data_IF_429382678895
#
_entry.id   IF_429382678895
#
_cell.length_a   1.000
_cell.length_b   1.000
_cell.length_c   1.000
_cell.angle_alpha   90.00
_cell.angle_beta   90.00
_cell.angle_gamma   90.00
#
_symmetry.space_group_name_H-M   'P 1'
#
loop_
_entity.id
_entity.type
_entity.pdbx_description
1 polymer ?
#
# COMPACT_ATOMS: atom_id res chain seq x y z
N UNK A 1 -13.88 15.86 23.22
CA UNK A 1 -13.09 16.73 22.38
C UNK A 1 -12.09 15.93 21.22
N UNK A 2 -10.98 15.04 22.43
CA UNK A 2 -10.13 14.24 22.02
C UNK A 2 -10.69 13.07 20.82
N UNK A 3 -11.94 12.31 20.89
CA UNK A 3 -12.40 11.12 19.88
C UNK A 3 -12.43 11.98 18.63
N UNK A 4 -13.32 12.84 17.98
CA UNK A 4 -12.94 13.22 16.54
C UNK A 4 -11.81 13.60 16.08
N UNK A 5 -10.71 14.11 16.25
CA UNK A 5 -9.81 14.17 16.26
C UNK A 5 -8.63 13.10 15.88
N UNK A 6 -8.89 12.13 17.15
CA UNK A 6 -8.02 10.84 16.66
C UNK A 6 -8.97 10.13 15.79
N UNK A 7 -10.06 10.01 15.72
CA UNK A 7 -10.68 9.49 14.55
C UNK A 7 -10.05 10.09 12.91
N UNK A 8 -10.00 11.54 12.72
CA UNK A 8 -9.61 11.86 11.63
C UNK A 8 -8.50 11.72 11.13
N UNK A 9 -7.24 11.77 12.46
CA UNK A 9 -6.17 11.44 12.25
C UNK A 9 -5.76 10.06 11.80
N UNK A 10 -6.33 8.68 12.22
CA UNK A 10 -6.42 7.27 12.22
C UNK A 10 -7.12 7.35 10.63
N UNK A 11 -7.64 8.09 9.76
CA UNK A 11 -8.40 8.27 8.76
C UNK A 11 -7.32 9.04 7.32
N UNK A 12 -6.96 9.65 8.14
CA UNK A 12 -5.41 10.42 7.44
C UNK A 12 -4.35 9.41 7.04
N UNK A 13 -4.04 8.64 8.30
CA UNK A 13 -2.97 7.90 8.13
C UNK A 13 -3.15 6.71 7.03
N UNK A 14 -4.48 5.96 7.39
CA UNK A 14 -4.89 4.83 6.67
C UNK A 14 -5.01 5.61 4.65
N UNK A 15 -5.22 6.42 4.95
CA UNK A 15 -5.44 7.46 3.29
C UNK A 15 -3.92 7.56 2.28
N UNK A 16 -3.33 7.91 3.63
CA UNK A 16 -1.54 8.30 3.12
C UNK A 16 -1.14 7.15 3.14
N UNK A 17 -0.91 5.78 3.78
CA UNK A 17 -0.64 4.53 3.53
C UNK A 17 -1.52 3.73 2.36
N UNK A 18 -2.44 3.67 1.90
CA UNK A 18 -3.05 3.52 0.88
C UNK A 18 -2.68 3.85 -0.84
N UNK A 19 -2.56 5.49 -0.39
CA UNK A 19 -1.86 6.35 -1.49
C UNK A 19 -0.45 6.01 -1.67
N UNK A 20 0.61 5.97 -0.66
CA UNK A 20 1.70 5.91 -0.70
C UNK A 20 2.16 4.38 -1.32
N UNK A 21 1.31 3.30 -1.07
CA UNK A 21 1.46 1.99 -1.28
C UNK A 21 1.16 1.42 -3.07
N UNK A 22 0.43 2.31 -3.49
CA UNK A 22 0.30 2.53 -5.15
C UNK A 22 1.30 2.94 -5.72
N UNK A 23 1.34 3.94 -5.20
CA UNK A 23 2.40 5.26 -5.98
C UNK A 23 4.05 4.62 -6.18
N UNK A 24 4.53 4.08 -4.81
CA UNK A 24 5.69 2.58 -4.66
C UNK A 24 5.04 1.55 -5.81
N UNK A 25 4.03 1.04 -6.20
CA UNK A 25 3.90 0.15 -7.07
C UNK A 25 4.33 0.60 -8.38
N UNK A 26 3.31 2.00 -9.06
CA UNK A 26 3.24 2.70 -10.11
C UNK A 26 4.72 3.19 -10.50
N UNK A 27 5.47 3.53 -9.78
CA UNK A 27 7.22 3.90 -9.40
C UNK A 27 8.14 2.63 -9.93
N UNK A 28 7.48 1.57 -9.32
CA UNK A 28 8.56 0.71 -9.58
C UNK A 28 8.34 -0.27 -10.95
N UNK A 29 6.67 -0.07 -11.61
CA UNK A 29 6.46 -0.61 -12.82
C UNK A 29 7.30 -0.10 -13.61
N UNK A 30 7.28 1.34 -14.20
CA UNK A 30 7.80 2.25 -14.81
C UNK A 30 9.30 2.02 -14.74
N UNK A 31 10.20 2.05 -13.63
CA UNK A 31 11.48 1.67 -13.24
C UNK A 31 11.90 0.00 -13.97
N UNK A 32 10.33 -0.60 -13.93
CA UNK A 32 11.22 -2.15 -14.63
C UNK A 32 11.05 -2.08 -16.10
N UNK A 33 9.91 -0.80 -16.91
CA UNK A 33 10.33 -1.05 -17.62
C UNK A 33 11.18 -0.64 -18.45
N UNK A 34 11.70 0.62 -17.88
CA UNK A 34 12.85 1.26 -18.39
C UNK A 34 14.37 0.53 -18.45
N UNK A 35 14.55 -0.37 -17.23
CA UNK A 35 15.23 -1.29 -17.35
C UNK A 35 15.63 -2.71 -18.20
N UNK A 36 13.67 -3.06 -18.84
CA UNK A 36 13.58 -3.85 -20.05
C UNK A 36 14.21 -3.16 -21.25
N UNK A 37 13.71 -1.86 -21.21
CA UNK A 37 14.41 -0.79 -22.60
C UNK A 37 15.46 -1.28 -22.96
N UNK A 38 16.68 -0.71 -21.74
CA UNK A 38 18.30 -0.67 -21.69
C UNK A 38 18.57 -2.02 -22.42
N UNK A 39 18.05 -3.16 -21.77
CA UNK A 39 18.34 -4.46 -22.14
C UNK A 39 18.19 -4.84 -23.70
N UNK A 40 17.09 -4.45 -24.29
CA UNK A 40 16.44 -4.20 -25.21
C UNK A 40 17.53 -4.02 -26.56
N UNK A 41 18.04 -2.38 -25.58
CA UNK A 41 19.19 -1.63 -26.38
C UNK A 41 20.83 -2.30 -26.22
N UNK A 42 20.58 -3.40 -25.91
CA UNK A 42 21.77 -4.02 -24.95
C UNK A 42 23.04 -3.10 -24.92
N UNK A 43 22.66 -1.57 -23.52
CA UNK A 43 23.00 -1.06 -22.88
C UNK A 43 23.36 -1.76 -21.77
N UNK A 44 22.66 -2.48 -21.30
CA UNK A 44 22.67 -3.18 -20.58
C UNK A 44 22.51 -4.58 -20.18
N UNK A 45 24.22 -4.84 -19.12
CA UNK A 45 23.83 -6.70 -19.75
C UNK A 45 22.72 -6.83 -18.50
N UNK A 46 22.50 -8.54 -18.75
CA UNK A 46 21.17 -9.18 -18.40
C UNK A 46 21.22 -9.60 -17.06
N UNK A 47 22.68 -10.32 -16.90
CA UNK A 47 22.70 -10.71 -15.30
C UNK A 47 22.10 -8.75 -14.31
N UNK A 48 23.16 -7.82 -14.24
CA UNK A 48 22.42 -6.89 -14.08
C UNK A 48 20.96 -6.57 -13.80
N UNK A 49 19.98 -6.51 -15.09
CA UNK A 49 18.99 -6.49 -15.42
C UNK A 49 18.44 -7.13 -14.68
N UNK A 50 18.69 -8.50 -14.63
CA UNK A 50 17.40 -9.05 -13.60
C UNK A 50 17.68 -9.05 -12.17
N UNK A 51 18.33 -8.61 -11.44
CA UNK A 51 19.33 -7.96 -10.14
C UNK A 51 17.91 -6.87 -10.00
N UNK A 52 18.20 -5.94 -10.81
CA UNK A 52 17.21 -4.48 -10.61
C UNK A 52 15.72 -5.37 -10.26
N UNK A 53 15.71 -5.75 -11.84
CA UNK A 53 13.68 -6.08 -12.22
C UNK A 53 13.28 -7.14 -10.56
N UNK A 54 14.04 -8.08 -10.31
CA UNK A 54 14.35 -8.68 -8.76
C UNK A 54 13.85 -7.79 -7.75
N UNK A 55 14.70 -6.95 -7.19
CA UNK A 55 14.51 -6.20 -6.09
C UNK A 55 13.61 -4.99 -6.30
N UNK A 56 12.68 -4.85 -7.80
CA UNK A 56 11.63 -3.85 -7.51
C UNK A 56 10.53 -4.60 -7.86
N UNK A 57 10.45 -6.29 -8.42
CA UNK A 57 9.68 -6.80 -8.02
C UNK A 57 9.31 -7.08 -6.77
N UNK A 58 10.05 -7.49 -5.85
CA UNK A 58 9.92 -7.49 -4.45
C UNK A 58 9.88 -6.22 -3.77
N UNK A 59 10.04 -5.07 -4.41
CA UNK A 59 9.45 -3.59 -3.57
C UNK A 59 7.66 -3.93 -3.82
N UNK A 60 7.40 -3.98 -5.43
CA UNK A 60 6.23 -4.27 -5.36
C UNK A 60 5.16 -5.56 -4.57
N UNK A 61 5.94 -6.08 -4.38
CA UNK A 61 4.59 -7.36 -3.54
C UNK A 61 5.11 -6.66 -1.87
N UNK A 62 5.95 -6.26 -1.53
CA UNK A 62 6.20 -5.52 0.10
C UNK A 62 4.87 -4.40 -0.36
N UNK A 63 5.03 -3.64 -1.01
CA UNK A 63 4.34 -2.57 -0.88
C UNK A 63 2.55 -3.13 -1.35
N UNK A 64 2.36 -4.23 -2.39
CA UNK A 64 1.26 -5.09 -1.66
C UNK A 64 0.55 -4.93 -0.39
N UNK A 65 1.34 -6.16 -0.11
CA UNK A 65 1.34 -6.98 1.24
C UNK A 65 0.90 -5.39 2.26
N UNK A 66 1.90 -4.28 2.70
CA UNK A 66 1.56 -3.35 3.32
C UNK A 66 0.13 -2.98 3.18
N UNK A 67 -0.40 -2.30 2.19
CA UNK A 67 -1.02 -1.73 1.73
C UNK A 67 -2.25 -2.86 2.13
N UNK A 68 -2.42 -4.00 1.62
CA UNK A 68 -3.31 -5.03 2.46
C UNK A 68 -3.56 -4.94 3.67
N UNK A 69 -2.77 -5.07 4.44
CA UNK A 69 -2.68 -5.18 5.63
C UNK A 69 -3.64 -3.66 6.31
N UNK A 70 -3.30 -2.61 6.03
CA UNK A 70 -3.69 -1.09 5.84
C UNK A 70 -4.81 -1.12 5.93
N UNK A 71 -5.56 -2.00 4.43
CA UNK A 71 -7.03 -1.64 4.02
C UNK A 71 -7.71 -2.61 5.02
N UNK A 72 -7.16 -4.27 5.89
CA UNK A 72 -7.83 -4.61 6.43
C UNK A 72 -7.96 -4.12 8.06
N UNK A 73 -7.06 -3.27 8.02
CA UNK A 73 -6.84 -2.72 9.06
C UNK A 73 -8.32 -1.66 9.17
N UNK A 74 -8.72 -0.48 8.51
CA UNK A 74 -9.50 0.35 8.26
C UNK A 74 -10.68 -0.56 7.65
N UNK A 75 -11.60 -1.69 7.06
CA UNK A 75 -12.19 -2.41 7.57
C UNK A 75 -12.11 -3.12 9.04
N UNK A 76 -11.49 -3.45 9.74
CA UNK A 76 -11.87 -3.96 11.08
C UNK A 76 -12.48 -2.51 11.90
N UNK A 77 -11.89 -1.50 11.59
CA UNK A 77 -12.07 -0.13 12.01
C UNK A 77 -13.53 0.61 11.80
N UNK A 78 -13.77 0.28 10.94
CA UNK A 78 -15.12 0.60 9.70
C UNK A 78 -16.20 -0.46 10.91
N UNK A 79 -16.09 -1.56 10.74
CA UNK A 79 -16.96 -2.83 11.25
C UNK A 79 -16.97 -2.40 12.79
N UNK A 80 -16.13 -1.72 13.44
CA UNK A 80 -16.13 -1.23 14.58
C UNK A 80 -16.94 -0.46 15.41
N UNK A 81 -16.68 0.59 14.76
CA UNK A 81 -17.95 2.16 14.23
C UNK A 81 -19.06 1.92 13.82
N UNK A 82 -19.45 1.03 12.74
CA UNK A 82 -20.93 0.48 13.07
C UNK A 82 -21.77 -0.38 13.89
N UNK A 83 -20.50 -0.92 14.61
CA UNK A 83 -21.43 -2.09 15.53
C UNK A 83 -21.44 -1.37 16.77
N UNK A 84 -20.47 -0.39 17.10
CA UNK A 84 -20.70 0.74 18.62
C UNK A 84 -22.27 1.43 18.07
N UNK A 85 -22.38 1.86 16.62
CA UNK A 85 -23.24 3.09 15.64
C UNK A 85 -24.45 2.19 16.02
N UNK A 86 -24.87 0.88 16.00
CA UNK A 86 -25.95 -0.09 15.98
C UNK A 86 -26.75 -0.55 16.69
N UNK A 87 -26.10 0.06 18.41
CA UNK A 87 -26.62 -0.46 19.72
C UNK A 87 -26.39 -2.00 19.84
N UNK A 88 -25.92 -2.71 19.11
CA UNK A 88 -25.62 -3.95 19.55
C UNK A 88 -24.62 -4.67 20.66
N UNK A 89 -23.89 -3.82 20.78
CA UNK A 89 -22.62 -3.70 22.42
C UNK A 89 -23.32 -2.83 23.20
N UNK A 90 -24.16 -2.35 23.21
CA UNK A 90 -24.58 -1.52 24.19
C UNK A 90 -26.27 -1.98 25.24
N UNK A 91 -26.05 -3.06 25.59
CA UNK A 91 -26.95 -3.75 25.95
C UNK A 91 -28.88 -2.93 26.53
N UNK A 92 -28.83 -2.02 25.97
CA UNK A 92 -29.97 -1.06 26.14
C UNK A 92 -31.30 -1.25 25.19
#
# INVERSE_FOLDING_TARGET
MTSVEGAILVWLVIGVGIAGGVFIVARSAVQIASVAYKVIEKEMDARTATRQTTLLSLAIVAALIVTAVIAGFAILVMFATLLQGSGLINGT
#
